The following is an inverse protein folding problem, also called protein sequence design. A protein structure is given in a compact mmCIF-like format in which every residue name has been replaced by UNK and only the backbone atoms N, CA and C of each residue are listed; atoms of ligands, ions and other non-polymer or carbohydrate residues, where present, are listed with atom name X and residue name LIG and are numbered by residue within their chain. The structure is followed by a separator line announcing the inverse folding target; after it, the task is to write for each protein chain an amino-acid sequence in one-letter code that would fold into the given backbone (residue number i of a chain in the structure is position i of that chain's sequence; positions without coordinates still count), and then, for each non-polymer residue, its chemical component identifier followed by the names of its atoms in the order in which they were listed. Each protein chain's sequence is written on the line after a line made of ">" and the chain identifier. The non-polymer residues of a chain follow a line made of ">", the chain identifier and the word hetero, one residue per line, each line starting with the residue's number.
data_IF_095518562406
#
_entry.id   IF_095518562406
#
_cell.length_a   1.000
_cell.length_b   1.000
_cell.length_c   1.000
_cell.angle_alpha   90.00
_cell.angle_beta   90.00
_cell.angle_gamma   90.00
#
_symmetry.space_group_name_H-M   'P 1'
#
loop_
_entity.id
_entity.type
_entity.pdbx_description
1 polymer ?
#
# COMPACT_ATOMS: atom_id res chain seq x y z
N UNK A 1 -66.29 5.81 -40.20
CA UNK A 1 -65.37 5.47 -39.16
C UNK A 1 -64.93 6.18 -38.26
N UNK A 2 -64.62 5.75 -37.01
CA UNK A 2 -64.35 7.00 -35.86
C UNK A 2 -62.81 6.76 -35.26
N UNK A 3 -62.65 7.96 -35.37
CA UNK A 3 -61.09 7.59 -34.62
C UNK A 3 -60.77 7.43 -33.25
N UNK A 4 -59.75 6.85 -32.70
CA UNK A 4 -59.48 6.23 -31.16
C UNK A 4 -58.41 6.98 -31.15
N UNK A 5 -57.88 7.97 -30.07
CA UNK A 5 -57.07 8.29 -29.59
C UNK A 5 -56.11 7.20 -28.67
N UNK A 6 -54.89 7.39 -28.82
CA UNK A 6 -53.83 7.43 -27.67
C UNK A 6 -54.16 7.09 -25.57
N UNK A 7 -52.97 5.61 -26.29
CA UNK A 7 -53.27 5.08 -24.36
C UNK A 7 -51.93 5.37 -23.91
N UNK A 8 -51.16 6.57 -23.65
CA UNK A 8 -49.85 6.26 -22.65
C UNK A 8 -49.99 5.96 -21.35
N UNK A 9 -48.88 4.15 -20.77
CA UNK A 9 -49.29 3.95 -19.50
C UNK A 9 -49.37 5.06 -18.28
N UNK A 10 -49.93 4.39 -17.25
CA UNK A 10 -49.93 5.76 -15.93
C UNK A 10 -48.33 5.72 -15.72
N UNK A 11 -48.21 7.01 -15.32
CA UNK A 11 -47.17 7.38 -14.62
C UNK A 11 -47.59 7.18 -13.10
N UNK A 12 -46.57 5.90 -12.58
CA UNK A 12 -46.71 5.91 -11.03
C UNK A 12 -46.17 7.15 -10.37
N UNK A 13 -46.75 7.92 -9.77
CA UNK A 13 -46.62 8.95 -8.98
C UNK A 13 -45.46 8.08 -7.46
N UNK A 14 -44.64 8.39 -7.48
CA UNK A 14 -44.01 8.47 -6.49
C UNK A 14 -43.80 9.64 -5.33
N UNK A 15 -44.50 9.14 -4.62
CA UNK A 15 -44.30 10.40 -3.21
C UNK A 15 -43.00 10.93 -3.20
N UNK A 16 -43.22 12.46 -3.00
CA UNK A 16 -41.82 13.63 -2.99
C UNK A 16 -42.02 12.74 -1.45
N UNK A 17 -40.66 12.05 -1.22
CA UNK A 17 -40.79 12.94 0.34
C UNK A 17 -39.09 13.81 -0.10
N UNK A 18 -40.22 14.94 0.35
CA UNK A 18 -39.36 16.01 0.55
C UNK A 18 -38.80 16.31 2.66
N UNK A 19 -37.65 15.62 2.75
CA UNK A 19 -36.94 15.76 3.45
C UNK A 19 -36.05 16.89 3.18
N UNK A 20 -36.57 17.92 4.52
CA UNK A 20 -36.22 19.32 4.38
C UNK A 20 -34.67 19.18 4.38
N UNK A 21 -33.77 19.54 3.14
CA UNK A 21 -32.37 19.62 3.70
C UNK A 21 -32.03 21.01 4.49
N UNK A 22 -31.53 20.13 5.56
CA UNK A 22 -31.00 22.08 6.99
C UNK A 22 -30.04 22.29 5.91
N UNK A 23 -30.51 23.17 5.87
CA UNK A 23 -29.01 24.12 5.08
C UNK A 23 -27.96 24.40 6.35
N UNK A 24 -26.75 23.98 6.40
CA UNK A 24 -25.69 24.22 7.95
C UNK A 24 -26.33 25.58 7.77
N UNK A 25 -26.18 25.68 9.00
CA UNK A 25 -26.26 27.17 9.46
C UNK A 25 -25.39 27.92 9.03
N UNK A 26 -25.36 29.09 8.23
CA UNK A 26 -24.40 30.10 7.58
C UNK A 26 -23.91 30.73 8.90
N UNK A 27 -22.95 29.63 9.25
CA UNK A 27 -21.83 31.00 10.36
C UNK A 27 -21.63 31.73 9.83
N UNK A 28 -21.69 33.09 10.34
CA UNK A 28 -21.37 34.59 9.83
C UNK A 28 -19.76 34.37 9.99
N UNK A 29 -18.97 33.90 9.09
CA UNK A 29 -17.80 34.14 9.00
C UNK A 29 -17.60 35.67 8.50
N UNK A 30 -16.89 36.61 9.45
CA UNK A 30 -17.10 37.89 8.99
C UNK A 30 -16.15 37.66 7.74
N UNK A 31 -16.25 38.63 6.74
CA UNK A 31 -15.51 38.51 5.54
C UNK A 31 -14.24 39.45 5.36
N UNK A 32 -13.27 38.84 5.89
CA UNK A 32 -12.45 39.07 5.95
C UNK A 32 -11.08 38.62 6.51
N UNK A 33 -10.82 37.85 7.58
CA UNK A 33 -10.56 36.82 8.93
C UNK A 33 -9.56 36.28 8.18
N UNK A 34 -8.11 36.51 7.99
CA UNK A 34 -7.15 35.52 7.11
C UNK A 34 -6.62 35.14 8.38
N UNK A 35 -7.07 34.06 8.82
CA UNK A 35 -6.25 32.83 9.55
C UNK A 35 -5.11 32.21 8.94
N UNK A 36 -4.04 32.35 10.01
CA UNK A 36 -2.72 31.64 9.81
C UNK A 36 -2.95 30.20 9.76
N UNK A 37 -2.62 29.19 8.70
CA UNK A 37 -2.82 27.85 8.59
C UNK A 37 -0.95 27.67 8.34
N UNK A 38 -1.35 26.59 9.41
CA UNK A 38 0.41 25.95 9.33
C UNK A 38 0.69 25.09 8.50
N UNK A 39 -0.03 23.80 7.77
CA UNK A 39 0.13 22.76 6.71
C UNK A 39 -1.41 22.48 6.25
N UNK A 40 -1.44 21.89 5.11
CA UNK A 40 -2.39 21.32 4.51
C UNK A 40 -1.86 20.13 5.17
N UNK A 41 -2.67 18.81 5.87
CA UNK A 41 -2.86 17.93 5.94
C UNK A 41 -3.36 16.32 5.17
N UNK A 42 -4.70 17.02 4.32
CA UNK A 42 -4.92 15.95 3.48
C UNK A 42 -5.56 16.54 2.51
N UNK A 43 -5.79 16.33 1.37
CA UNK A 43 -6.58 17.19 -0.22
C UNK A 43 -7.67 15.86 -0.74
N UNK A 44 -8.60 16.92 -0.88
CA UNK A 44 -9.60 15.92 -1.61
C UNK A 44 -10.06 16.61 -3.04
N UNK A 45 -10.98 16.12 -3.77
CA UNK A 45 -11.17 17.49 -4.91
C UNK A 45 -11.15 18.54 -5.35
N UNK A 46 -11.74 18.92 -4.50
CA UNK A 46 -12.52 20.20 -4.03
C UNK A 46 -11.97 20.93 -2.59
N UNK A 47 -11.30 20.12 -1.80
CA UNK A 47 -10.62 20.84 -0.75
C UNK A 47 -9.69 20.22 -0.13
N UNK A 48 -9.05 21.12 1.06
CA UNK A 48 -8.02 20.74 1.89
C UNK A 48 -8.22 20.65 3.51
N UNK A 49 -7.70 19.98 3.94
CA UNK A 49 -7.58 19.64 5.35
C UNK A 49 -6.45 20.52 5.93
N UNK A 50 -6.85 21.46 6.63
CA UNK A 50 -6.14 22.54 7.10
C UNK A 50 -5.39 22.37 8.02
N UNK A 51 -4.12 22.39 8.50
CA UNK A 51 -4.17 22.34 10.20
C UNK A 51 -3.77 23.88 10.74
N UNK A 52 -4.41 24.39 11.71
CA UNK A 52 -4.16 26.04 11.80
C UNK A 52 -3.06 26.37 12.72
N UNK A 53 -2.80 27.57 12.83
CA UNK A 53 -1.57 27.94 13.68
C UNK A 53 -2.05 28.72 14.75
N UNK A 54 -2.94 29.22 14.80
CA UNK A 54 -3.65 30.21 15.69
C UNK A 54 -4.27 29.18 16.90
N UNK A 55 -3.93 29.76 18.21
CA UNK A 55 -4.38 29.86 19.28
C UNK A 55 -5.44 30.60 19.47
N UNK A 56 -7.20 29.84 19.63
CA UNK A 56 -8.09 30.56 19.43
C UNK A 56 -8.30 31.40 20.73
N UNK A 57 -8.67 33.02 20.51
CA UNK A 57 -8.26 33.99 22.18
C UNK A 57 -9.69 33.23 23.04
N UNK A 58 -10.53 32.84 22.71
CA UNK A 58 -12.04 32.66 23.24
C UNK A 58 -11.31 30.70 24.25
N UNK A 59 -10.52 29.98 23.84
CA UNK A 59 -10.59 28.81 24.24
C UNK A 59 -8.97 28.45 24.83
N UNK A 60 -8.18 29.07 24.30
CA UNK A 60 -7.21 28.63 24.42
C UNK A 60 -6.44 27.77 24.13
N UNK A 61 -6.78 27.12 23.35
CA UNK A 61 -6.99 25.85 22.69
C UNK A 61 -6.57 26.15 20.89
N UNK A 62 -5.46 24.98 20.28
CA UNK A 62 -5.03 25.31 18.95
C UNK A 62 -6.76 24.85 18.36
N UNK A 63 -7.07 25.42 16.68
CA UNK A 63 -8.17 25.33 15.84
C UNK A 63 -7.95 23.56 15.46
N UNK A 64 -8.97 23.15 15.34
CA UNK A 64 -9.08 21.47 14.83
C UNK A 64 -8.61 21.61 13.51
N UNK A 65 -8.07 21.30 12.89
CA UNK A 65 -7.88 20.60 11.31
C UNK A 65 -9.30 20.91 10.86
N UNK A 66 -9.82 21.23 9.97
CA UNK A 66 -10.79 22.12 9.02
C UNK A 66 -11.06 21.33 7.67
N UNK A 67 -11.43 21.11 6.71
CA UNK A 67 -11.72 21.08 5.22
C UNK A 67 -12.05 22.70 4.88
N UNK A 68 -11.51 22.91 4.01
CA UNK A 68 -11.88 24.09 3.42
C UNK A 68 -11.72 23.98 2.08
N UNK A 69 -12.33 25.00 1.19
CA UNK A 69 -12.45 24.89 -0.32
C UNK A 69 -10.26 25.47 -0.93
N UNK A 70 -10.60 25.12 -1.86
CA UNK A 70 -8.93 24.86 -2.00
C UNK A 70 -8.43 26.50 -3.34
N UNK A 71 -9.29 27.26 -2.74
CA UNK A 71 -9.45 28.75 -3.13
C UNK A 71 -9.18 29.42 -1.71
N UNK A 72 -9.23 28.58 -0.42
CA UNK A 72 -9.09 29.16 0.67
C UNK A 72 -7.54 29.02 1.04
N UNK A 73 -6.54 28.31 0.06
CA UNK A 73 -5.01 28.14 0.61
C UNK A 73 -4.12 29.16 -0.31
N UNK A 74 -3.61 29.78 0.77
CA UNK A 74 -2.43 30.47 0.13
C UNK A 74 -1.59 29.71 -1.28
N UNK A 75 -0.73 30.21 -2.18
CA UNK A 75 0.00 29.42 -3.19
C UNK A 75 0.98 29.09 -2.34
N UNK A 76 1.54 29.60 -1.60
CA UNK A 76 2.67 29.25 -0.49
C UNK A 76 2.78 27.62 0.11
N UNK A 77 1.11 27.68 0.45
CA UNK A 77 0.93 26.75 1.56
C UNK A 77 0.70 25.17 0.28
N UNK A 78 0.54 25.83 -0.56
CA UNK A 78 -0.11 24.46 -2.15
C UNK A 78 1.37 23.96 -2.29
N UNK A 79 2.23 25.06 -2.63
CA UNK A 79 3.34 25.10 -2.91
C UNK A 79 4.04 24.08 -2.21
N UNK A 80 4.04 24.05 -0.82
CA UNK A 80 4.65 23.09 0.07
C UNK A 80 4.10 21.85 0.35
N UNK A 81 2.61 21.62 0.20
CA UNK A 81 1.75 20.87 0.36
C UNK A 81 2.51 19.76 -1.05
N UNK A 82 2.32 20.46 -2.36
CA UNK A 82 3.08 19.92 -3.43
C UNK A 82 4.00 18.92 -2.56
N UNK A 83 5.19 19.79 -2.69
CA UNK A 83 6.63 19.12 -2.09
C UNK A 83 6.73 18.49 -1.04
N UNK A 84 5.43 18.15 0.42
CA UNK A 84 5.21 17.54 0.92
C UNK A 84 4.68 15.91 0.36
N UNK A 85 4.25 16.30 -0.24
CA UNK A 85 3.07 15.24 -1.04
C UNK A 85 4.02 14.15 -2.14
N UNK A 86 4.71 14.86 -2.58
CA UNK A 86 6.02 14.72 -3.91
C UNK A 86 7.06 13.94 -3.19
N UNK A 87 7.03 13.79 -2.44
CA UNK A 87 8.12 13.20 -1.32
C UNK A 87 7.91 11.66 -0.26
N UNK A 88 6.08 11.89 0.13
CA UNK A 88 5.53 10.92 0.33
C UNK A 88 5.98 9.48 -0.34
N UNK A 89 7.35 8.57 -0.17
CA UNK A 89 7.41 7.33 -0.26
C UNK A 89 6.82 6.81 1.05
N UNK A 90 5.87 5.91 0.79
CA UNK A 90 5.26 4.92 1.46
C UNK A 90 6.09 3.58 1.46
N UNK A 91 6.43 2.88 2.50
CA UNK A 91 7.52 1.56 2.82
C UNK A 91 6.23 0.34 2.15
N UNK A 92 6.55 -0.57 1.34
CA UNK A 92 5.62 -1.37 1.09
C UNK A 92 6.99 -2.94 1.14
N UNK A 93 6.02 -3.63 1.72
CA UNK A 93 6.64 -5.32 1.56
C UNK A 93 6.71 -6.46 0.77
N UNK A 94 6.21 -5.45 -0.46
CA UNK A 94 5.89 -5.80 -1.93
C UNK A 94 4.86 -6.46 -2.62
N UNK A 95 5.00 -6.68 -3.72
CA UNK A 95 3.62 -7.06 -4.86
C UNK A 95 3.37 -8.40 -4.48
N UNK A 96 1.78 -8.05 -4.73
CA UNK A 96 1.20 -9.72 -4.18
C UNK A 96 0.48 -10.25 -5.06
N UNK A 97 0.04 -9.23 -6.13
CA UNK A 97 -0.45 -9.41 -7.76
C UNK A 97 -0.03 -8.65 -8.47
N UNK A 98 -0.21 -9.19 -9.96
CA UNK A 98 0.09 -7.87 -10.81
C UNK A 98 -1.44 -7.96 -11.88
N UNK A 99 -1.90 -7.47 -12.63
CA UNK A 99 -2.32 -7.12 -13.87
C UNK A 99 -2.00 -6.46 -14.55
N UNK A 100 -2.45 -6.19 -16.25
CA UNK A 100 -1.55 -5.16 -17.13
C UNK A 100 -1.47 -3.90 -16.71
N UNK A 101 -2.25 -3.60 -16.33
CA UNK A 101 -2.00 -1.89 -15.79
C UNK A 101 -1.50 -1.37 -14.19
N UNK A 102 -1.74 -2.47 -13.33
CA UNK A 102 -1.28 -2.11 -12.01
C UNK A 102 -0.51 -3.10 -10.91
N UNK A 103 -0.09 -2.91 -10.03
CA UNK A 103 0.31 -3.86 -8.83
C UNK A 103 -0.41 -4.04 -7.74
N UNK A 104 -0.66 -5.02 -7.56
CA UNK A 104 -1.38 -5.24 -6.13
C UNK A 104 -0.58 -5.00 -4.86
N UNK A 105 0.09 -3.71 -4.33
CA UNK A 105 1.18 -3.43 -3.15
C UNK A 105 0.43 -4.04 -2.04
N UNK A 106 1.26 -5.03 -0.80
CA UNK A 106 1.31 -5.14 0.29
C UNK A 106 1.92 -3.88 1.07
N UNK A 107 1.27 -2.92 2.21
CA UNK A 107 2.11 -2.10 2.41
C UNK A 107 3.10 -2.59 3.51
N UNK A 108 4.15 -1.83 4.14
CA UNK A 108 4.49 -1.62 5.54
C UNK A 108 3.62 -1.00 6.58
N UNK A 109 3.39 -2.07 7.93
CA UNK A 109 2.67 -1.41 8.82
C UNK A 109 3.04 0.26 9.27
N UNK A 110 2.46 1.27 9.65
CA UNK A 110 3.08 2.38 9.67
C UNK A 110 3.82 2.07 11.25
N UNK A 111 5.14 2.84 11.43
CA UNK A 111 6.00 2.57 12.42
C UNK A 111 5.89 3.26 13.30
N UNK A 112 4.88 4.14 13.23
CA UNK A 112 3.72 5.34 14.64
C UNK A 112 2.87 4.69 15.34
N UNK A 113 2.27 4.30 13.94
CA UNK A 113 0.36 4.26 14.85
C UNK A 113 0.48 2.42 14.92
N UNK A 114 1.26 1.75 14.23
CA UNK A 114 1.19 0.47 14.23
C UNK A 114 -0.03 -0.20 13.29
N UNK A 115 -0.35 1.13 12.40
CA UNK A 115 -1.59 0.76 11.47
C UNK A 115 -1.37 -0.16 10.60
N UNK A 116 -1.90 -1.59 10.19
CA UNK A 116 -1.65 -2.54 9.20
C UNK A 116 -2.82 -1.81 7.86
N UNK A 117 -1.66 -1.64 6.93
CA UNK A 117 -2.64 -1.01 5.34
C UNK A 117 -2.96 -2.58 4.70
N UNK A 118 -4.66 -2.10 4.46
CA UNK A 118 -4.98 -2.92 3.40
C UNK A 118 -4.00 -2.54 1.88
N UNK A 119 -4.27 -4.16 1.32
CA UNK A 119 -3.18 -4.01 -0.15
C UNK A 119 -3.96 -3.39 -0.97
N UNK A 120 -3.37 -2.36 -2.19
CA UNK A 120 -4.21 -2.04 -2.88
C UNK A 120 -3.68 -2.00 -4.39
N UNK A 121 -4.32 -1.71 -5.29
CA UNK A 121 -3.95 -1.35 -6.88
C UNK A 121 -3.40 -0.23 -7.20
N UNK A 122 -2.04 -0.01 -7.32
CA UNK A 122 -1.33 1.00 -7.94
C UNK A 122 -0.84 0.71 -9.00
N UNK A 123 -0.41 2.00 -9.89
CA UNK A 123 -0.08 2.07 -11.15
C UNK A 123 1.19 1.14 -11.14
N UNK A 124 1.62 0.91 -12.40
CA UNK A 124 2.88 0.56 -12.21
C UNK A 124 3.92 1.40 -12.23
N UNK A 125 3.71 2.33 -12.80
CA UNK A 125 4.72 3.86 -12.42
C UNK A 125 4.77 4.49 -10.92
N UNK A 126 4.14 3.89 -10.45
CA UNK A 126 4.13 4.21 -8.72
C UNK A 126 4.64 3.08 -8.25
N UNK A 127 4.92 2.25 -8.96
CA UNK A 127 5.99 1.07 -8.16
C UNK A 127 7.64 1.16 -8.34
N UNK A 128 8.00 0.94 -6.65
CA UNK A 128 9.59 1.32 -6.77
C UNK A 128 10.31 0.28 -7.59
N UNK A 129 11.53 0.70 -8.73
CA UNK A 129 11.73 -0.34 -9.26
C UNK A 129 12.87 -1.76 -8.49
N UNK A 130 12.66 -1.49 -7.28
CA UNK A 130 13.42 -2.34 -6.34
C UNK A 130 12.13 -3.90 -6.25
N UNK A 131 10.76 -3.05 -5.90
CA UNK A 131 9.82 -3.88 -5.27
C UNK A 131 9.61 -4.96 -6.45
N UNK A 132 9.79 -4.40 -7.62
CA UNK A 132 9.42 -4.51 -9.59
C UNK A 132 10.11 -6.14 -9.56
N UNK A 133 11.75 -6.10 -8.74
CA UNK A 133 12.29 -6.66 -8.77
C UNK A 133 12.44 -7.95 -8.28
N UNK A 134 12.43 -7.45 -6.96
CA UNK A 134 11.62 -8.89 -5.83
C UNK A 134 10.86 -9.52 -6.34
N UNK A 135 9.39 -8.69 -6.95
CA UNK A 135 8.31 -9.79 -7.33
C UNK A 135 9.12 -10.52 -8.70
N UNK A 136 9.71 -9.87 -9.73
CA UNK A 136 10.02 -10.42 -10.92
C UNK A 136 10.71 -11.97 -10.33
N UNK A 137 11.40 -11.75 -9.59
CA UNK A 137 12.34 -12.90 -8.81
C UNK A 137 11.65 -14.00 -8.09
N UNK A 138 10.12 -13.72 -7.53
CA UNK A 138 9.27 -14.16 -6.79
C UNK A 138 8.47 -15.16 -7.92
N UNK A 139 8.07 -14.40 -9.07
CA UNK A 139 7.57 -15.03 -10.19
C UNK A 139 8.15 -15.76 -10.73
N UNK A 140 9.44 -16.13 -11.14
CA UNK A 140 10.61 -17.00 -11.23
C UNK A 140 11.05 -17.90 -11.05
N UNK A 141 10.89 -17.70 -9.38
CA UNK A 141 11.20 -19.19 -8.23
C UNK A 141 9.82 -19.90 -8.06
N UNK A 142 8.35 -19.00 -8.65
CA UNK A 142 6.81 -19.95 -8.62
C UNK A 142 6.94 -20.63 -10.19
N UNK A 143 6.99 -20.28 -11.03
CA UNK A 143 6.98 -20.71 -12.34
C UNK A 143 8.40 -22.05 -12.09
N UNK A 144 9.39 -21.55 -11.72
CA UNK A 144 10.29 -23.11 -11.43
C UNK A 144 9.91 -24.24 -11.01
N UNK A 145 9.24 -23.91 -9.50
CA UNK A 145 8.82 -24.63 -8.64
C UNK A 145 7.27 -25.31 -9.42
N UNK A 146 7.06 -24.65 -10.19
CA UNK A 146 5.22 -24.83 -10.57
C UNK A 146 5.43 -26.17 -12.12
N UNK A 147 6.84 -25.88 -12.32
CA UNK A 147 7.57 -27.23 -13.66
C UNK A 147 7.68 -28.19 -12.87
N UNK A 148 8.53 -28.04 -11.58
CA UNK A 148 9.22 -29.05 -11.09
C UNK A 148 7.76 -30.13 -10.34
N UNK A 149 6.67 -29.47 -9.89
CA UNK A 149 5.34 -30.40 -9.46
C UNK A 149 4.57 -31.04 -10.87
N UNK A 150 4.76 -30.14 -12.00
CA UNK A 150 4.06 -30.35 -13.70
C UNK A 150 5.01 -31.83 -13.94
N UNK A 151 6.43 -31.61 -13.78
CA UNK A 151 6.81 -33.34 -14.00
C UNK A 151 6.95 -34.27 -12.92
N UNK A 152 6.33 -33.67 -11.75
CA UNK A 152 6.25 -34.67 -10.28
C UNK A 152 5.01 -35.72 -11.08
N UNK A 153 4.05 -34.92 -11.42
CA UNK A 153 2.74 -35.38 -11.66
C UNK A 153 2.31 -36.00 -12.60
N UNK A 154 3.08 -36.20 -13.39
CA UNK A 154 3.40 -36.50 -14.98
C UNK A 154 3.52 -38.64 -14.61
N UNK A 155 4.34 -38.17 -13.82
CA UNK A 155 5.19 -40.27 -13.63
C UNK A 155 4.00 -40.64 -13.12
N UNK A 156 3.30 -40.85 -12.23
CA UNK A 156 2.30 -41.18 -11.82
C UNK A 156 1.18 -41.70 -12.68
N UNK A 157 0.85 -42.25 -14.06
CA UNK A 157 0.43 -43.22 -14.71
C UNK A 157 1.11 -44.30 -15.79
N UNK A 158 1.27 -45.54 -14.91
CA UNK A 158 1.47 -46.95 -14.89
C UNK A 158 2.16 -47.27 -16.36
N UNK A 159 3.52 -47.88 -16.29
CA UNK A 159 3.51 -49.50 -17.25
C UNK A 159 4.59 -49.61 -16.37
N UNK A 160 5.07 -51.48 -16.31
CA UNK A 160 5.52 -52.15 -15.67
C UNK A 160 6.49 -52.10 -17.24
N UNK A 161 7.66 -52.32 -17.12
CA UNK A 161 8.49 -52.81 -17.93
C UNK A 161 10.15 -52.66 -17.04
N UNK A 162 10.82 -53.83 -17.10
CA UNK A 162 12.30 -53.99 -16.76
C UNK A 162 13.66 -53.02 -17.39
N UNK A 163 14.32 -53.20 -16.75
CA UNK A 163 15.73 -53.12 -16.93
C UNK A 163 16.13 -51.58 -17.79
N UNK A 164 16.83 -50.57 -17.34
CA UNK A 164 18.04 -50.39 -17.54
C UNK A 164 18.97 -49.36 -16.54
N UNK A 165 20.12 -50.01 -15.90
CA UNK A 165 20.93 -49.31 -14.70
C UNK A 165 21.90 -48.12 -15.56
N UNK A 166 21.68 -47.19 -15.34
CA UNK A 166 23.15 -46.21 -15.51
C UNK A 166 22.77 -45.01 -14.62
N UNK A 167 23.97 -45.84 -13.53
CA UNK A 167 24.61 -45.09 -12.70
C UNK A 167 24.97 -43.50 -13.81
N UNK A 168 24.69 -42.13 -12.69
CA UNK A 168 25.96 -41.30 -12.49
C UNK A 168 25.46 -40.38 -11.26
N UNK A 169 26.63 -40.76 -10.55
CA UNK A 169 26.39 -39.94 -9.19
C UNK A 169 27.18 -38.56 -9.47
N UNK A 170 26.75 -37.57 -8.85
CA UNK A 170 27.34 -36.02 -8.77
C UNK A 170 27.53 -35.98 -7.44
N UNK A 171 28.51 -36.52 -6.62
CA UNK A 171 28.55 -36.26 -4.97
C UNK A 171 29.86 -35.23 -4.69
N UNK A 172 29.30 -34.20 -4.62
CA UNK A 172 30.13 -32.71 -4.12
C UNK A 172 29.92 -31.59 -4.38
N UNK A 173 29.33 -31.21 -3.45
CA UNK A 173 30.54 -29.83 -2.66
C UNK A 173 30.08 -29.41 -1.29
N UNK A 174 28.71 -29.62 -0.74
CA UNK A 174 28.32 -29.10 0.61
C UNK A 174 29.28 -29.99 1.78
N UNK A 175 29.95 -30.82 2.04
CA UNK A 175 30.59 -31.26 3.30
C UNK A 175 32.03 -30.44 3.25
N UNK A 176 32.29 -29.62 2.18
CA UNK A 176 33.78 -28.84 3.01
C UNK A 176 33.52 -27.52 3.75
N UNK A 177 32.94 -27.35 3.77
CA UNK A 177 31.97 -25.79 4.28
C UNK A 177 31.54 -26.03 6.07
N UNK A 178 31.24 -27.08 6.21
CA UNK A 178 30.82 -27.61 7.53
C UNK A 178 32.58 -28.09 8.48
N UNK A 179 33.38 -28.37 7.97
CA UNK A 179 34.83 -28.98 8.31
C UNK A 179 36.03 -27.83 8.77
N UNK A 180 35.35 -26.59 8.08
CA UNK A 180 36.08 -25.51 8.12
C UNK A 180 35.62 -24.94 9.40
N UNK A 181 34.42 -24.51 9.97
CA UNK A 181 33.66 -24.14 10.57
C UNK A 181 34.38 -24.64 12.19
N UNK A 182 34.36 -26.34 11.96
CA UNK A 182 35.02 -27.23 13.21
C UNK A 182 36.05 -26.98 13.33
N UNK A 183 36.74 -26.77 13.08
CA UNK A 183 38.60 -26.68 13.45
C UNK A 183 38.39 -24.86 13.27
N UNK A 184 38.11 -23.73 13.55
CA UNK A 184 37.87 -22.67 13.78
C UNK A 184 37.43 -22.42 15.51
N UNK A 185 36.22 -23.02 16.03
CA UNK A 185 35.99 -23.22 17.42
C UNK A 185 36.95 -23.99 18.01
N UNK A 186 37.82 -25.11 17.79
CA UNK A 186 39.20 -25.84 18.51
C UNK A 186 40.35 -24.60 19.29
N UNK A 187 40.54 -23.84 17.92
CA UNK A 187 42.05 -22.74 18.04
C UNK A 187 41.39 -21.93 18.44
N UNK A 188 40.57 -21.84 19.62
CA UNK A 188 40.69 -20.38 20.23
C UNK A 188 41.69 -19.92 21.70
N UNK A 189 42.49 -19.36 22.01
CA UNK A 189 43.34 -19.85 22.87
C UNK A 189 42.75 -18.82 23.88
N UNK A 190 42.22 -19.36 25.25
CA UNK A 190 41.41 -18.56 26.38
C UNK A 190 42.76 -17.06 26.47
N UNK A 191 41.83 -16.34 26.29
CA UNK A 191 41.99 -15.05 26.91
C UNK A 191 41.74 -14.73 28.25
N UNK A 192 42.68 -15.22 29.22
CA UNK A 192 42.36 -15.03 30.67
C UNK A 192 42.13 -13.74 31.18
N UNK A 193 41.12 -13.17 31.91
CA UNK A 193 40.29 -12.33 31.88
C UNK A 193 41.06 -11.92 33.19
N UNK A 194 42.10 -11.13 33.65
CA UNK A 194 42.71 -10.51 34.83
C UNK A 194 41.93 -9.79 35.65
N UNK A 195 41.13 -10.61 36.90
CA UNK A 195 40.46 -9.78 37.82
C UNK A 195 41.39 -9.16 38.46
N UNK A 196 41.20 -7.69 38.69
CA UNK A 196 41.92 -6.86 39.26
C UNK A 196 41.37 -6.07 40.62
N UNK A 197 41.74 -5.63 42.22
CA UNK A 197 40.53 -5.17 43.05
C UNK A 197 40.10 -3.67 42.91
#
# INVERSE_FOLDING_TARGET
>A
MTERKRGRPPQRVRPSSKTPKRKPAKASVEKGQLYKAKRILDEDKANYLIEWDEINPKTKKLYEPSWHPKDCATPALIAQWKQDKAGKEWSAQGIVAENDYSYKISWEDDPKTGEVYQDTWEPKAFASEAIVRDWELRKADLEARAKKTLASNDRGSVSESEEDVQEHSDESDDDALQQQIAQEIQSSPSRSNTRGP
#
